data_IF_345634618932
#
_entry.id   IF_345634618932
#
_cell.length_a   1.000
_cell.length_b   1.000
_cell.length_c   1.000
_cell.angle_alpha   90.00
_cell.angle_beta   90.00
_cell.angle_gamma   90.00
#
_symmetry.space_group_name_H-M   'P 1'
#
loop_
_entity.id
_entity.type
_entity.pdbx_description
1 polymer ?
#
# COMPACT_ATOMS: atom_id res chain seq x y z
N UNK A 1 -3.41 -0.92 0.92
CA UNK A 1 -3.32 -1.66 1.82
C UNK A 1 -2.69 -3.16 1.89
N UNK A 2 -2.38 -3.65 2.56
CA UNK A 2 -1.67 -5.08 2.79
C UNK A 2 -2.34 -5.69 3.33
N UNK A 3 -3.33 -6.95 3.34
CA UNK A 3 -3.70 -7.62 3.74
C UNK A 3 -3.13 -9.00 3.84
N UNK A 4 -3.02 -9.94 4.96
CA UNK A 4 -2.38 -11.71 5.17
C UNK A 4 -3.55 -12.51 4.80
N UNK A 5 -3.11 -13.52 3.70
CA UNK A 5 -3.97 -14.62 3.57
C UNK A 5 -3.08 -15.97 4.11
N UNK A 6 -3.54 -16.88 4.71
CA UNK A 6 -2.54 -18.00 4.70
C UNK A 6 -3.03 -19.15 3.43
N UNK A 7 -2.12 -20.05 3.28
CA UNK A 7 -2.78 -20.71 2.01
C UNK A 7 -1.25 -21.91 2.74
N UNK A 8 -1.90 -22.92 2.02
CA UNK A 8 -1.09 -24.38 2.04
C UNK A 8 -0.73 -24.91 0.63
N UNK A 9 0.21 -25.24 0.14
CA UNK A 9 0.59 -25.51 -0.93
C UNK A 9 0.22 -27.12 -0.99
N UNK A 10 -0.54 -27.34 -1.94
CA UNK A 10 -0.82 -29.05 -2.35
C UNK A 10 -0.43 -29.78 -2.42
N UNK A 11 0.73 -29.69 -3.38
CA UNK A 11 1.78 -30.21 -3.78
C UNK A 11 2.66 -30.47 -2.85
N UNK A 12 3.33 -30.03 -1.79
CA UNK A 12 4.24 -30.53 -0.71
C UNK A 12 3.78 -29.89 1.01
N UNK A 13 2.64 -29.57 0.75
CA UNK A 13 1.91 -29.45 2.00
C UNK A 13 2.74 -28.19 2.96
N UNK A 14 3.78 -27.24 2.50
CA UNK A 14 4.46 -26.20 2.74
C UNK A 14 3.44 -25.47 3.12
N UNK A 15 2.92 -24.33 4.14
CA UNK A 15 2.10 -23.24 4.80
C UNK A 15 2.78 -22.22 4.44
N UNK A 16 1.88 -21.13 3.86
CA UNK A 16 2.69 -19.74 3.16
C UNK A 16 1.77 -18.92 3.76
N UNK A 17 2.67 -17.79 4.09
CA UNK A 17 1.56 -16.02 4.67
C UNK A 17 1.51 -15.24 3.32
N UNK A 18 0.69 -15.02 2.68
CA UNK A 18 0.53 -14.39 1.50
C UNK A 18 0.57 -12.69 2.05
N UNK A 19 1.17 -12.03 1.56
CA UNK A 19 0.96 -10.30 2.36
C UNK A 19 0.77 -9.88 0.61
N UNK A 20 -0.26 -9.45 0.93
CA UNK A 20 -0.89 -8.98 -0.83
C UNK A 20 -1.15 -7.85 0.10
N UNK A 21 -1.02 -6.43 -1.41
CA UNK A 21 -1.42 -5.50 -1.02
C UNK A 21 -2.43 -4.99 -2.57
N UNK A 22 -3.77 -4.55 -1.61
CA UNK A 22 -4.72 -4.21 -2.38
C UNK A 22 -4.15 -3.10 -3.32
N UNK A 23 -4.74 -3.40 -4.55
CA UNK A 23 -4.25 -2.62 -5.50
C UNK A 23 -5.88 -1.69 -5.71
N UNK A 24 -5.91 -1.19 -6.97
CA UNK A 24 -7.37 -0.09 -7.28
C UNK A 24 -8.05 -0.92 -8.26
N UNK A 25 -7.64 -2.30 -8.78
CA UNK A 25 -8.82 -3.22 -9.72
C UNK A 25 -9.69 -3.70 -8.38
N UNK A 26 -11.14 -4.36 -9.01
CA UNK A 26 -11.86 -5.01 -8.46
C UNK A 26 -10.98 -6.58 -8.36
N UNK A 27 -10.32 -6.96 -9.54
CA UNK A 27 -10.04 -7.80 -8.88
C UNK A 27 -8.53 -8.13 -9.41
N UNK A 28 -7.90 -8.88 -8.44
CA UNK A 28 -6.17 -9.31 -8.76
C UNK A 28 -5.38 -10.74 -8.81
N UNK A 29 -5.17 -10.59 -9.41
CA UNK A 29 -4.47 -12.00 -9.69
C UNK A 29 -2.75 -12.14 -9.55
N UNK A 30 -2.07 -13.10 -8.62
CA UNK A 30 -1.09 -13.14 -8.28
C UNK A 30 -0.29 -14.71 -8.47
N UNK A 31 0.96 -14.66 -8.58
CA UNK A 31 1.47 -16.02 -9.42
C UNK A 31 2.52 -16.16 -8.65
N UNK A 32 2.91 -17.57 -7.74
CA UNK A 32 4.24 -17.13 -7.40
C UNK A 32 4.92 -18.54 -6.91
N UNK A 33 6.17 -19.18 -7.00
CA UNK A 33 6.42 -20.07 -6.95
C UNK A 33 6.58 -20.38 -5.12
N UNK A 34 5.97 -21.94 -4.72
CA UNK A 34 6.56 -22.42 -3.79
C UNK A 34 7.51 -22.46 -3.42
N UNK A 35 8.21 -22.35 -2.16
CA UNK A 35 9.38 -21.73 -1.76
C UNK A 35 9.78 -22.78 -0.95
N UNK A 36 9.39 -24.16 -1.48
CA UNK A 36 10.08 -25.36 -0.98
C UNK A 36 9.72 -26.53 -1.80
N UNK A 37 8.78 -26.56 -2.64
CA UNK A 37 8.80 -27.50 -3.99
C UNK A 37 9.01 -27.18 -5.35
N UNK A 38 9.09 -25.55 -5.47
CA UNK A 38 8.98 -24.18 -6.75
C UNK A 38 8.13 -24.93 -7.30
N UNK A 39 6.99 -25.35 -6.81
CA UNK A 39 5.90 -26.01 -7.60
C UNK A 39 5.04 -23.96 -7.96
N UNK A 40 4.54 -23.93 -9.26
CA UNK A 40 3.66 -22.53 -9.23
C UNK A 40 2.05 -22.36 -8.64
N UNK A 41 1.98 -21.55 -7.45
CA UNK A 41 0.69 -21.19 -7.30
C UNK A 41 0.17 -20.12 -7.38
N UNK A 42 -1.37 -20.28 -8.12
CA UNK A 42 -1.76 -19.20 -8.37
C UNK A 42 -2.83 -18.85 -7.45
N UNK A 43 -3.31 -17.17 -7.05
CA UNK A 43 -4.05 -16.67 -5.88
C UNK A 43 -4.90 -15.57 -6.21
N UNK A 44 -5.71 -15.33 -6.48
CA UNK A 44 -6.57 -13.89 -6.80
C UNK A 44 -7.42 -13.79 -5.45
N UNK A 45 -8.10 -12.28 -5.59
CA UNK A 45 -8.50 -11.02 -4.47
C UNK A 45 -9.85 -10.53 -5.90
N UNK A 46 -10.89 -10.76 -5.31
CA UNK A 46 -12.04 -9.80 -5.45
C UNK A 46 -12.13 -8.82 -4.57
N UNK A 47 -12.65 -7.72 -5.29
CA UNK A 47 -12.23 -6.15 -4.26
C UNK A 47 -13.64 -5.71 -4.92
N UNK A 48 -14.28 -5.55 -3.56
CA UNK A 48 -15.60 -4.70 -3.33
C UNK A 48 -15.35 -3.62 -3.03
N UNK A 49 -15.60 -2.34 -3.74
CA UNK A 49 -14.94 -1.17 -3.58
C UNK A 49 -16.54 -0.41 -2.57
N UNK A 50 -17.59 -0.66 -2.76
CA UNK A 50 -18.57 -0.42 -2.59
C UNK A 50 -18.94 -0.49 -1.18
N UNK A 51 -18.41 -1.49 -0.61
CA UNK A 51 -18.72 -2.26 0.35
C UNK A 51 -17.67 -2.21 1.31
N UNK A 52 -17.74 -0.79 2.34
CA UNK A 52 -17.05 -1.22 3.44
C UNK A 52 -17.05 -1.66 4.53
N UNK A 53 -15.23 -1.78 5.19
CA UNK A 53 -15.89 -3.06 6.62
C UNK A 53 -15.12 -1.90 7.72
N UNK A 54 -15.58 -2.07 8.96
CA UNK A 54 -14.52 -0.94 9.73
C UNK A 54 -13.23 -1.88 10.16
N UNK A 55 -12.03 -1.14 10.38
CA UNK A 55 -11.03 -1.70 10.68
C UNK A 55 -11.16 -1.85 11.98
N UNK A 56 -11.02 -3.46 12.86
CA UNK A 56 -10.96 -3.55 13.96
C UNK A 56 -9.58 -3.24 14.62
N UNK A 57 -9.36 -2.48 16.03
CA UNK A 57 -7.90 -2.47 16.21
C UNK A 57 -7.27 -0.44 16.53
N UNK A 58 -8.52 -0.12 15.96
CA UNK A 58 -7.97 1.68 15.92
C UNK A 58 -9.55 2.35 17.08
N UNK A 59 -8.95 3.24 17.37
CA UNK A 59 -9.61 3.88 18.61
C UNK A 59 -10.85 4.49 17.90
N UNK A 60 -11.85 4.22 18.62
CA UNK A 60 -13.19 4.78 17.99
C UNK A 60 -13.67 6.28 17.31
N UNK A 61 -12.77 6.82 17.85
CA UNK A 61 -13.07 8.46 16.96
C UNK A 61 -12.40 8.25 15.50
N UNK A 62 -11.62 7.30 15.76
CA UNK A 62 -11.24 7.40 13.49
C UNK A 62 -11.41 6.27 13.00
N UNK A 63 -12.63 7.07 12.51
CA UNK A 63 -13.69 5.85 11.39
C UNK A 63 -12.96 5.56 10.15
N UNK A 64 -11.66 4.90 10.06
CA UNK A 64 -11.16 4.41 9.07
C UNK A 64 -11.96 3.06 8.87
N UNK A 65 -11.92 2.86 7.12
CA UNK A 65 -12.84 1.81 6.83
C UNK A 65 -12.21 0.94 5.78
N UNK A 66 -12.10 0.06 5.76
CA UNK A 66 -11.57 -0.64 4.27
C UNK A 66 -12.07 -1.41 3.49
N UNK A 67 -12.24 -1.44 2.07
CA UNK A 67 -13.01 -2.15 1.41
C UNK A 67 -12.72 -3.56 1.46
N UNK A 68 -14.56 -4.41 1.19
CA UNK A 68 -14.16 -5.80 1.38
C UNK A 68 -13.41 -6.56 0.28
N UNK A 69 -12.67 -7.52 0.99
CA UNK A 69 -11.68 -8.45 0.18
C UNK A 69 -12.23 -9.51 0.10
N UNK A 70 -12.30 -10.68 -1.28
CA UNK A 70 -12.24 -12.35 -0.89
C UNK A 70 -11.42 -12.51 -1.50
N UNK A 71 -10.77 -13.03 -0.93
CA UNK A 71 -9.28 -14.08 -1.09
C UNK A 71 -9.93 -15.33 -1.70
N UNK A 72 -9.13 -15.69 -2.87
CA UNK A 72 -10.06 -16.85 -3.68
C UNK A 72 -8.45 -17.89 -3.87
N UNK A 73 -8.36 -18.90 -3.63
CA UNK A 73 -6.83 -20.03 -4.52
C UNK A 73 -7.56 -20.31 -5.84
N UNK A 74 -6.81 -20.11 -6.81
CA UNK A 74 -7.05 -20.85 -7.82
C UNK A 74 -6.03 -21.88 -8.19
N UNK A 75 -5.13 -22.04 -8.73
CA UNK A 75 -4.62 -23.09 -8.53
C UNK A 75 -3.20 -23.36 -7.57
N UNK A 76 -3.22 -25.04 -7.43
CA UNK A 76 -1.90 -25.51 -5.98
C UNK A 76 -2.01 -24.85 -5.05
N UNK A 77 -2.96 -24.55 -4.67
CA UNK A 77 -2.93 -24.27 -3.25
C UNK A 77 -4.06 -24.21 -2.60
N UNK A 78 -4.80 -24.15 -0.99
CA UNK A 78 -6.13 -24.40 -0.47
C UNK A 78 -5.84 -23.18 0.40
N UNK A 79 -7.10 -22.62 1.22
CA UNK A 79 -7.13 -22.08 2.79
C UNK A 79 -6.50 -22.61 3.53
N UNK A 80 -5.33 -21.85 4.71
CA UNK A 80 -4.85 -22.30 5.62
C UNK A 80 -5.52 -21.70 7.07
N UNK A 81 -5.19 -21.95 8.00
CA UNK A 81 -5.41 -21.33 9.46
C UNK A 81 -4.71 -21.48 10.35
N UNK A 82 -2.85 -21.59 9.67
CA UNK A 82 -1.71 -21.58 10.44
C UNK A 82 -0.84 -20.65 9.58
N UNK A 83 -0.02 -19.54 10.46
CA UNK A 83 0.77 -18.41 9.64
C UNK A 83 1.90 -19.72 9.41
N UNK A 84 2.30 -19.92 7.67
CA UNK A 84 3.54 -20.02 7.41
C UNK A 84 4.71 -19.19 6.66
N UNK A 85 5.52 -19.71 5.93
CA UNK A 85 6.54 -19.00 5.17
C UNK A 85 5.54 -17.60 4.70
N UNK A 86 6.46 -16.22 4.93
CA UNK A 86 5.62 -15.02 4.66
C UNK A 86 6.07 -14.92 2.92
N UNK A 87 5.47 -14.18 2.84
CA UNK A 87 5.57 -14.11 0.58
C UNK A 87 4.91 -12.86 0.95
N UNK A 88 5.80 -11.62 0.38
CA UNK A 88 5.19 -10.18 -0.17
C UNK A 88 4.79 -10.81 -1.19
N UNK A 89 3.54 -10.35 -2.30
CA UNK A 89 3.17 -10.45 -3.13
C UNK A 89 3.26 -8.84 -3.86
N UNK A 90 3.72 -8.19 -3.13
CA UNK A 90 3.70 -6.46 -3.59
C UNK A 90 4.64 -5.98 -4.51
N UNK A 91 4.57 -5.99 -5.80
CA UNK A 91 5.62 -5.56 -6.40
C UNK A 91 6.18 -4.29 -6.26
N UNK A 92 5.99 -3.51 -5.60
CA UNK A 92 6.57 -2.04 -4.94
C UNK A 92 7.11 -2.04 -3.70
N UNK A 93 6.88 -2.79 -2.82
CA UNK A 93 7.06 -2.41 -1.54
C UNK A 93 8.03 -3.52 -0.46
N UNK A 94 9.41 -3.03 -0.04
CA UNK A 94 10.51 -3.43 0.87
C UNK A 94 9.57 -3.28 1.96
N UNK A 95 9.32 -4.58 3.14
CA UNK A 95 8.73 -4.16 4.34
C UNK A 95 10.00 -4.69 5.44
N UNK A 96 10.25 -4.04 6.51
CA UNK A 96 10.98 -4.16 7.10
C UNK A 96 10.37 -5.32 7.90
N UNK A 97 11.57 -6.16 9.09
CA UNK A 97 11.47 -7.62 9.49
C UNK A 97 10.49 -7.17 10.78
N UNK A 98 10.44 -6.35 11.40
CA UNK A 98 9.98 -6.20 12.21
C UNK A 98 8.22 -5.37 12.28
N UNK A 99 8.19 -5.18 10.68
CA UNK A 99 6.39 -4.82 10.51
C UNK A 99 6.08 -6.19 9.46
N UNK A 100 6.81 -7.47 9.40
CA UNK A 100 6.49 -8.76 8.88
C UNK A 100 4.93 -9.60 9.10
N UNK A 101 5.19 -9.43 10.30
CA UNK A 101 3.80 -10.29 11.12
C UNK A 101 2.30 -9.12 11.56
N UNK A 102 2.66 -8.05 10.76
CA UNK A 102 1.70 -6.82 11.32
C UNK A 102 0.45 -6.90 10.41
N UNK A 103 -0.64 -7.10 10.50
CA UNK A 103 -1.59 -6.98 9.57
C UNK A 103 -2.01 -5.35 9.77
N UNK A 104 -2.83 -5.20 8.13
CA UNK A 104 -3.24 -3.56 8.19
C UNK A 104 -1.91 -2.73 8.08
N UNK A 105 -1.01 -3.03 7.39
CA UNK A 105 0.16 -1.97 7.55
C UNK A 105 -0.18 -1.77 6.06
N UNK A 106 -0.07 -0.07 6.20
CA UNK A 106 0.08 0.29 4.27
C UNK A 106 1.81 1.00 4.36
N UNK A 107 2.00 0.73 3.19
CA UNK A 107 3.15 1.81 2.36
C UNK A 107 3.02 2.62 3.08
N UNK A 108 2.35 3.60 3.10
CA UNK A 108 2.31 5.41 3.44
C UNK A 108 2.29 5.42 4.93
N UNK A 109 2.33 4.42 5.58
CA UNK A 109 2.25 4.73 7.13
C UNK A 109 4.07 4.61 7.63
N UNK A 110 4.54 4.01 6.84
CA UNK A 110 6.20 3.85 6.90
C UNK A 110 6.68 5.32 6.58
N UNK A 111 6.16 5.09 5.24
CA UNK A 111 6.68 6.66 4.62
C UNK A 111 6.49 8.14 5.31
N UNK A 112 5.01 8.16 6.36
CA UNK A 112 5.06 8.90 7.23
C UNK A 112 5.61 9.39 8.05
N UNK A 113 6.03 8.25 8.96
CA UNK A 113 6.48 8.58 9.61
C UNK A 113 8.05 8.61 9.33
N UNK A 114 8.81 7.99 8.36
CA UNK A 114 10.38 9.34 8.08
C UNK A 114 10.03 10.53 7.64
N UNK A 115 9.28 10.92 6.70
CA UNK A 115 8.44 12.31 6.24
C UNK A 115 7.99 13.12 7.70
N UNK A 116 7.80 12.53 8.48
CA UNK A 116 7.51 13.13 10.16
C UNK A 116 8.57 13.35 10.99
N UNK A 117 9.73 12.29 10.69
CA UNK A 117 11.15 12.49 11.31
C UNK A 117 11.99 13.41 10.18
N UNK A 118 11.97 13.73 9.04
CA UNK A 118 12.50 14.40 7.40
C UNK A 118 12.01 15.50 7.83
N UNK A 119 10.82 15.61 8.32
CA UNK A 119 10.36 17.15 8.69
C UNK A 119 11.03 18.13 9.53
N UNK A 120 11.44 16.56 10.77
CA UNK A 120 12.27 17.55 12.18
C UNK A 120 13.91 17.77 11.62
N UNK A 121 13.99 17.36 10.42
CA UNK A 121 15.61 17.59 9.66
C UNK A 121 15.72 18.42 8.80
N UNK A 122 15.25 18.87 8.12
CA UNK A 122 14.76 19.53 7.53
C UNK A 122 14.77 21.28 7.76
N UNK A 123 14.06 21.38 9.06
CA UNK A 123 14.59 22.24 9.81
C UNK A 123 15.81 22.51 10.17
N UNK A 124 16.68 21.87 10.04
CA UNK A 124 18.16 21.61 11.09
C UNK A 124 18.95 22.01 9.67
N UNK A 125 19.33 21.18 8.36
CA UNK A 125 20.53 20.90 8.29
C UNK A 125 20.71 20.98 6.63
N UNK A 126 19.99 20.72 5.87
CA UNK A 126 20.54 20.21 4.00
C UNK A 126 19.64 21.16 3.02
N UNK A 127 20.41 21.63 1.84
CA UNK A 127 19.86 21.79 0.64
C UNK A 127 19.12 21.13 -0.50
N UNK A 128 18.32 21.51 -1.19
CA UNK A 128 16.96 20.35 -1.62
C UNK A 128 17.24 19.50 -2.42
N UNK A 129 18.20 19.19 -3.45
CA UNK A 129 17.94 18.20 -4.20
C UNK A 129 18.88 17.05 -3.79
N UNK A 130 19.57 16.75 -2.65
CA UNK A 130 20.08 15.23 -2.85
C UNK A 130 18.60 14.63 -1.90
N UNK A 131 17.40 15.47 -1.61
CA UNK A 131 16.07 14.69 -0.54
C UNK A 131 15.68 13.53 -1.58
N UNK A 132 15.25 13.92 -2.79
CA UNK A 132 14.61 13.36 -3.68
C UNK A 132 15.42 11.81 -3.95
N UNK A 133 16.36 11.66 -4.01
CA UNK A 133 17.00 9.94 -4.76
C UNK A 133 16.92 9.36 -3.59
N UNK A 134 17.19 9.40 -2.33
CA UNK A 134 16.49 8.90 -1.14
C UNK A 134 15.30 8.36 -0.77
N UNK A 135 14.21 8.75 -1.29
CA UNK A 135 13.11 8.21 -1.43
C UNK A 135 12.84 7.29 -2.54
N UNK A 136 13.02 7.79 -3.68
CA UNK A 136 12.96 7.10 -5.23
C UNK A 136 14.44 5.49 -4.86
N UNK A 137 15.31 5.86 -4.15
CA UNK A 137 16.58 4.28 -3.68
C UNK A 137 15.70 3.36 -2.49
N UNK A 138 14.53 4.32 -2.21
CA UNK A 138 14.32 3.09 -1.16
C UNK A 138 12.97 2.67 -1.43
N UNK A 139 12.60 2.68 -2.87
CA UNK A 139 10.82 2.33 -2.96
C UNK A 139 9.58 3.33 -2.77
N UNK A 140 10.12 4.51 -1.94
CA UNK A 140 8.95 4.92 -2.13
C UNK A 140 7.61 5.40 -2.90
N UNK A 141 6.79 5.88 -2.90
CA UNK A 141 5.62 5.94 -3.75
C UNK A 141 6.62 7.52 -4.08
N UNK A 142 6.74 7.62 -5.78
CA UNK A 142 7.40 8.65 -6.54
C UNK A 142 6.72 10.11 -6.18
N UNK A 143 7.11 10.75 -5.73
CA UNK A 143 6.47 12.12 -5.58
C UNK A 143 6.04 12.45 -4.58
N UNK A 144 5.41 11.62 -3.50
CA UNK A 144 4.88 12.14 -2.42
C UNK A 144 4.43 12.90 -1.56
N UNK A 145 5.57 13.50 -1.56
CA UNK A 145 5.70 14.84 -0.82
C UNK A 145 5.07 15.83 -2.11
N UNK A 146 5.44 15.61 -3.39
CA UNK A 146 4.86 16.75 -4.07
C UNK A 146 3.85 16.98 -4.54
N UNK A 147 3.46 15.50 -4.16
CA UNK A 147 2.03 15.76 -4.25
C UNK A 147 1.00 16.14 -3.16
N UNK A 148 1.41 16.15 -1.79
CA UNK A 148 0.91 16.81 -0.78
C UNK A 148 1.06 18.17 -0.80
N UNK A 149 2.55 18.92 -1.49
CA UNK A 149 2.34 19.85 -0.88
C UNK A 149 0.99 20.56 -1.98
N UNK A 150 0.86 19.99 -3.34
CA UNK A 150 0.23 20.56 -4.37
C UNK A 150 -1.39 19.92 -3.89
N UNK A 151 -1.74 19.34 -3.26
CA UNK A 151 -2.89 19.42 -1.85
C UNK A 151 -3.36 20.29 -1.32
N UNK A 152 -1.99 20.70 -0.68
CA UNK A 152 -2.03 22.01 0.49
C UNK A 152 -1.96 22.78 -0.21
N UNK A 153 -1.79 23.28 -1.41
CA UNK A 153 -1.55 24.74 -2.26
C UNK A 153 -2.95 24.69 -2.98
N UNK A 154 -3.99 23.80 -3.46
CA UNK A 154 -4.89 23.71 -3.61
C UNK A 154 -5.87 24.10 -2.78
N UNK A 155 -5.87 23.77 -1.43
CA UNK A 155 -6.42 23.77 -0.59
C UNK A 155 -6.59 25.07 0.08
N UNK A 156 -5.68 25.48 0.02
CA UNK A 156 -5.25 27.01 0.35
C UNK A 156 -5.65 27.99 -0.66
N UNK A 157 -5.68 27.66 -1.85
CA UNK A 157 -6.77 28.96 -3.09
C UNK A 157 -7.67 28.81 -2.77
N UNK A 158 -8.33 27.47 -2.76
CA UNK A 158 -10.09 27.35 -2.51
C UNK A 158 -10.13 27.70 -1.51
N UNK A 159 -9.93 27.49 -0.23
CA UNK A 159 -10.32 28.82 1.15
C UNK A 159 -10.25 30.23 0.85
N UNK A 160 -9.86 30.43 0.04
CA UNK A 160 -9.40 31.96 -0.69
C UNK A 160 -10.65 32.30 -2.52
N UNK A 161 -11.16 31.83 -1.93
CA UNK A 161 -12.02 31.51 -3.57
C UNK A 161 -11.66 31.08 -4.94
N UNK A 162 -10.32 30.97 -5.11
CA UNK A 162 -9.52 31.05 -5.99
C UNK A 162 -9.81 29.50 -7.01
N UNK A 163 -11.07 29.14 -7.07
CA UNK A 163 -11.26 27.67 -7.30
C UNK A 163 -10.54 27.57 -8.25
N UNK A 164 -10.29 27.93 -9.55
CA UNK A 164 -9.66 27.80 -10.95
C UNK A 164 -8.48 27.78 -10.81
N UNK A 165 -7.70 28.29 -10.28
CA UNK A 165 -6.19 28.25 -9.44
C UNK A 165 -6.07 27.18 -8.69
N UNK A 166 -7.06 26.39 -7.90
CA UNK A 166 -6.93 25.44 -7.50
C UNK A 166 -7.28 24.15 -8.25
N UNK A 167 -8.08 24.19 -9.25
CA UNK A 167 -7.99 22.73 -9.80
C UNK A 167 -6.72 23.02 -10.78
N UNK A 168 -6.32 24.05 -11.50
CA UNK A 168 -4.96 24.19 -11.93
C UNK A 168 -3.46 23.71 -11.10
N UNK A 169 -3.46 23.85 -10.30
CA UNK A 169 -2.71 23.36 -9.03
C UNK A 169 -2.42 21.83 -8.81
N UNK A 170 -3.84 21.14 -9.35
CA UNK A 170 -4.07 19.93 -8.97
C UNK A 170 -3.68 19.13 -10.25
N UNK A 171 -4.38 19.58 -11.34
CA UNK A 171 -3.90 18.94 -12.71
C UNK A 171 -2.53 18.76 -13.36
N UNK A 172 -1.99 20.42 -13.27
CA UNK A 172 0.21 20.11 -12.97
C UNK A 172 0.58 19.18 -12.48
N UNK A 173 -0.26 18.39 -11.59
CA UNK A 173 0.57 16.99 -10.49
C UNK A 173 -0.35 15.78 -11.17
N UNK A 174 -1.23 16.12 -11.58
CA UNK A 174 -1.87 14.69 -12.01
C UNK A 174 -2.77 14.36 -13.43
N UNK A 175 -1.54 14.91 -14.25
CA UNK A 175 -2.47 15.32 -16.12
C UNK A 175 -3.63 14.12 -15.95
N UNK A 176 -3.66 12.63 -15.69
CA UNK A 176 -4.97 11.67 -15.68
C UNK A 176 -6.01 12.04 -15.05
N UNK A 177 -6.54 13.07 -14.19
CA UNK A 177 -8.11 13.84 -14.06
C UNK A 177 -8.31 15.03 -14.44
N UNK A 178 -7.97 14.62 -16.33
CA UNK A 178 -8.54 15.65 -17.55
C UNK A 178 -9.56 14.94 -17.86
N UNK A 179 -9.82 13.86 -18.08
CA UNK A 179 -10.61 13.12 -18.92
C UNK A 179 -11.88 12.96 -18.15
#
# INVERSE_FOLDING_TARGET
MIKRYYTLCKTCKTHHTLRITLGTDNYQEHKFNCTNCAEEICVSIEIDFNKRLSIGGLPKHMRFTEPYSNFKPLSNCEIAFQEGIIINLDPNFLISEELLHQDNIFPWMIEARKLEAFENLENKLLPAPFVNDVFDALGGVRNLKNKIIAVKKALKLKNKGQEKLAHQAIEEFNPTLAQ
#
